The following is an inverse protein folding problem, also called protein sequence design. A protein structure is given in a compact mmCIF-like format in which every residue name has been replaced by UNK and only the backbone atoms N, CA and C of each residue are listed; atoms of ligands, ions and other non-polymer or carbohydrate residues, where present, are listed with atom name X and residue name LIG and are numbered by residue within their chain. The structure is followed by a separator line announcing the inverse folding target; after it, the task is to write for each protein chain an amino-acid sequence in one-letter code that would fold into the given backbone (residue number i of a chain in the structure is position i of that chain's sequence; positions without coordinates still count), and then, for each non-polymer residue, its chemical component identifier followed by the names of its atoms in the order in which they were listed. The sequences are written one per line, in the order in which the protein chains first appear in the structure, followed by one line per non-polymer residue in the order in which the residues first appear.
data_IF_165889804342
#
_entry.id   IF_165889804342
#
_cell.length_a   1.000
_cell.length_b   1.000
_cell.length_c   1.000
_cell.angle_alpha   90.00
_cell.angle_beta   90.00
_cell.angle_gamma   90.00
#
_symmetry.space_group_name_H-M   'P 1'
#
loop_
_entity.id
_entity.type
_entity.pdbx_description
1 polymer ?
#
# COMPACT_ATOMS: atom_id res chain seq x y z
N UNK A 1 -2.20 32.81 15.33
CA UNK A 1 -2.67 33.94 14.12
C UNK A 1 -1.32 35.11 14.59
N UNK A 2 0.05 34.61 14.15
CA UNK A 2 1.11 35.31 14.71
C UNK A 2 0.79 36.92 13.49
N UNK A 3 1.15 37.87 14.13
CA UNK A 3 0.76 39.37 13.64
C UNK A 3 1.31 39.27 12.10
N UNK A 4 0.81 39.99 11.50
CA UNK A 4 0.74 40.41 9.93
C UNK A 4 2.61 40.85 9.93
N UNK A 5 3.28 40.09 9.38
CA UNK A 5 4.16 41.05 8.24
C UNK A 5 3.36 41.55 7.08
N UNK A 6 3.88 42.82 7.17
CA UNK A 6 3.28 44.04 6.22
C UNK A 6 3.36 43.07 5.18
N UNK A 7 1.65 42.91 4.42
CA UNK A 7 1.79 41.93 3.20
C UNK A 7 2.08 42.48 2.62
N UNK A 8 3.29 41.87 1.05
CA UNK A 8 3.31 42.23 -0.09
C UNK A 8 2.11 42.92 -0.79
N UNK A 9 1.83 44.01 -0.88
CA UNK A 9 0.61 44.40 -1.67
C UNK A 9 0.91 44.48 -3.18
N UNK A 10 0.18 44.83 -4.18
CA UNK A 10 0.06 45.04 -5.48
C UNK A 10 0.82 46.40 -5.49
N UNK A 11 1.21 47.25 -4.66
CA UNK A 11 2.06 48.19 -4.85
C UNK A 11 3.50 47.75 -4.46
N UNK A 12 3.73 46.53 -3.89
CA UNK A 12 5.14 46.69 -3.69
C UNK A 12 5.91 46.74 -5.26
N UNK A 13 7.08 46.37 -5.87
CA UNK A 13 7.90 46.19 -6.65
C UNK A 13 7.95 45.13 -7.21
N UNK A 14 8.11 44.28 -6.40
CA UNK A 14 8.05 42.78 -6.58
C UNK A 14 7.00 41.93 -7.55
N UNK A 15 5.72 42.16 -7.29
CA UNK A 15 4.79 42.10 -8.23
C UNK A 15 4.59 42.72 -9.48
N UNK A 16 4.82 43.74 -9.07
CA UNK A 16 5.34 44.22 -11.02
C UNK A 16 6.43 43.74 -11.50
N UNK A 17 7.53 43.94 -10.99
CA UNK A 17 8.62 42.89 -11.46
C UNK A 17 7.78 41.85 -12.16
N UNK A 18 7.63 40.72 -11.44
CA UNK A 18 7.31 39.53 -11.86
C UNK A 18 5.93 39.88 -12.99
N UNK A 19 5.09 40.63 -13.10
CA UNK A 19 3.84 40.87 -14.39
C UNK A 19 4.50 40.77 -15.25
N UNK A 20 5.75 41.82 -15.16
CA UNK A 20 6.49 42.71 -16.71
C UNK A 20 7.02 41.31 -16.85
N UNK A 21 7.43 40.31 -16.74
CA UNK A 21 7.72 38.89 -17.41
C UNK A 21 6.35 38.29 -17.85
N UNK A 22 5.55 38.00 -17.80
CA UNK A 22 4.35 37.57 -18.57
C UNK A 22 3.99 38.09 -20.10
N UNK A 23 4.42 36.66 -20.65
CA UNK A 23 4.58 36.76 -22.63
C UNK A 23 3.28 37.70 -22.54
N UNK A 24 2.94 38.11 -23.96
CA UNK A 24 1.42 39.01 -24.56
C UNK A 24 0.21 37.72 -24.58
N UNK A 25 -0.55 38.36 -23.88
CA UNK A 25 -1.76 37.25 -23.93
C UNK A 25 -1.74 36.09 -22.75
N UNK A 26 -0.64 36.56 -21.30
CA UNK A 26 -1.33 35.81 -20.67
C UNK A 26 -2.46 36.28 -19.61
N UNK A 27 -3.07 35.84 -18.40
CA UNK A 27 -3.93 35.61 -17.71
C UNK A 27 -3.72 35.45 -16.22
N UNK A 28 -2.48 34.56 -16.03
CA UNK A 28 -2.53 34.71 -14.98
C UNK A 28 -0.83 33.97 -14.80
N UNK A 29 -0.08 34.33 -13.37
CA UNK A 29 1.23 34.14 -13.54
C UNK A 29 1.62 33.23 -11.97
N UNK A 30 2.16 32.35 -11.80
CA UNK A 30 2.44 32.05 -10.88
C UNK A 30 3.93 31.48 -10.21
N UNK A 31 4.48 32.18 -9.07
CA UNK A 31 6.22 31.85 -8.95
C UNK A 31 6.04 31.48 -7.78
N UNK A 32 7.10 30.32 -7.57
CA UNK A 32 7.10 29.76 -6.40
C UNK A 32 8.93 30.10 -6.25
N UNK A 33 9.25 30.67 -4.88
CA UNK A 33 10.75 31.01 -4.54
C UNK A 33 11.11 29.87 -3.16
N UNK A 34 11.78 29.12 -3.44
CA UNK A 34 12.69 27.89 -2.34
C UNK A 34 13.75 28.65 -2.46
N UNK A 35 14.21 28.89 -0.91
CA UNK A 35 15.12 29.60 -0.65
C UNK A 35 16.09 29.20 1.37
N UNK A 36 17.14 29.07 1.10
CA UNK A 36 18.18 28.42 2.01
C UNK A 36 19.36 28.90 1.83
N UNK A 37 19.95 29.37 2.85
CA UNK A 37 21.39 30.32 3.06
C UNK A 37 22.73 29.71 1.69
N UNK A 38 22.10 28.30 1.51
CA UNK A 38 22.89 27.67 0.44
C UNK A 38 22.67 27.75 -0.88
N UNK A 39 21.55 28.02 -1.28
CA UNK A 39 20.45 27.95 -2.34
C UNK A 39 19.39 28.48 -2.55
N UNK A 40 18.77 28.53 -3.71
CA UNK A 40 17.76 29.35 -3.98
C UNK A 40 17.23 28.36 -5.69
N UNK A 41 15.99 28.27 -5.21
CA UNK A 41 15.92 27.47 -6.65
C UNK A 41 14.14 28.65 -7.08
N UNK A 42 13.34 29.15 -8.12
CA UNK A 42 12.81 29.90 -8.55
C UNK A 42 12.17 28.97 -9.29
N UNK A 43 11.04 29.04 -9.50
CA UNK A 43 10.28 28.56 -10.72
C UNK A 43 9.00 29.30 -10.70
N UNK A 44 9.03 29.53 -12.14
CA UNK A 44 7.84 30.64 -12.91
C UNK A 44 6.94 29.98 -13.83
N UNK A 45 5.69 30.24 -13.92
CA UNK A 45 5.01 29.72 -15.05
C UNK A 45 3.95 30.54 -15.25
N UNK A 46 3.78 30.74 -16.62
CA UNK A 46 2.98 31.83 -17.09
C UNK A 46 1.53 31.03 -17.94
N UNK A 47 0.70 31.17 -17.39
CA UNK A 47 -1.09 30.67 -18.43
C UNK A 47 -1.27 31.56 -19.44
N UNK A 48 -1.54 30.91 -20.76
CA UNK A 48 -1.29 31.78 -21.76
C UNK A 48 -2.72 30.43 -22.67
N UNK A 49 -4.27 31.26 -22.18
CA UNK A 49 -5.64 30.44 -22.73
C UNK A 49 -4.92 28.32 -22.19
N UNK A 50 -5.26 27.87 -22.45
CA UNK A 50 -5.09 26.37 -21.91
C UNK A 50 -3.41 26.06 -21.43
N UNK A 51 -2.24 27.14 -22.45
CA UNK A 51 -0.79 26.48 -22.48
C UNK A 51 -0.49 27.36 -21.08
N UNK A 52 0.49 26.62 -20.96
CA UNK A 52 1.59 26.89 -19.31
C UNK A 52 3.18 26.77 -20.01
N UNK A 53 3.60 28.22 -19.98
CA UNK A 53 4.69 28.78 -20.22
C UNK A 53 6.17 28.70 -19.15
N UNK A 54 6.82 28.11 -19.17
CA UNK A 54 8.11 28.38 -18.09
C UNK A 54 8.67 29.84 -18.31
N UNK A 55 9.25 30.99 -16.95
CA UNK A 55 9.84 32.39 -17.09
C UNK A 55 10.83 32.04 -16.08
N UNK A 56 11.98 32.52 -16.27
CA UNK A 56 13.29 32.76 -15.53
C UNK A 56 13.33 33.78 -15.30
N UNK A 57 13.20 33.84 -14.23
CA UNK A 57 13.43 35.42 -13.12
C UNK A 57 14.83 36.01 -13.12
N UNK A 58 14.21 37.13 -13.65
CA UNK A 58 16.05 38.26 -13.61
C UNK A 58 16.85 38.47 -11.61
N UNK A 59 17.57 38.27 -11.84
CA UNK A 59 18.44 38.54 -10.91
C UNK A 59 18.09 39.68 -10.13
N UNK A 60 17.15 40.58 -10.50
CA UNK A 60 16.74 41.90 -10.12
C UNK A 60 15.92 41.20 -8.71
N UNK A 61 14.85 40.63 -9.40
CA UNK A 61 13.59 40.25 -9.36
C UNK A 61 14.05 39.00 -7.72
N UNK A 62 15.07 38.24 -8.34
CA UNK A 62 16.03 37.06 -6.87
C UNK A 62 16.31 38.23 -5.86
N UNK A 63 17.19 39.00 -6.20
CA UNK A 63 17.86 40.04 -5.14
C UNK A 63 16.72 40.79 -4.28
N UNK A 64 15.54 41.08 -5.20
CA UNK A 64 14.16 41.33 -4.06
C UNK A 64 13.80 40.50 -3.09
N UNK A 65 13.77 39.38 -3.83
CA UNK A 65 12.88 38.17 -3.22
C UNK A 65 14.51 37.50 -2.14
N UNK A 66 15.31 37.77 -2.03
CA UNK A 66 16.45 37.88 -0.89
C UNK A 66 16.51 38.54 0.35
N UNK A 67 16.15 39.72 -0.08
CA UNK A 67 15.90 40.90 0.79
C UNK A 67 14.23 40.72 1.64
N UNK A 68 13.57 40.18 0.84
CA UNK A 68 12.55 40.15 1.68
C UNK A 68 12.47 38.87 2.73
N UNK A 69 13.08 37.57 2.21
CA UNK A 69 13.96 36.75 2.88
C UNK A 69 14.50 37.25 4.09
N UNK A 70 15.51 37.99 4.04
CA UNK A 70 16.32 38.17 5.30
C UNK A 70 15.40 39.41 6.04
N UNK A 71 14.49 39.98 5.89
CA UNK A 71 13.83 40.68 6.54
C UNK A 71 13.18 39.94 6.98
N UNK A 72 12.25 39.01 6.89
CA UNK A 72 11.65 38.17 7.55
C UNK A 72 12.30 37.21 8.57
N UNK A 73 13.43 37.48 9.49
CA UNK A 73 14.47 36.81 10.05
C UNK A 73 14.12 37.33 11.40
N UNK A 74 13.75 38.30 10.74
CA UNK A 74 13.69 38.73 12.71
C UNK A 74 12.26 38.93 12.74
N UNK A 75 11.15 38.18 12.19
CA UNK A 75 10.14 37.37 12.86
C UNK A 75 10.44 36.16 13.49
N UNK A 76 9.45 35.87 15.06
CA UNK A 76 9.33 34.54 15.63
C UNK A 76 9.55 33.37 14.81
N UNK A 77 8.58 33.14 13.78
CA UNK A 77 9.13 31.75 12.95
C UNK A 77 10.01 32.23 12.32
N UNK A 78 11.33 32.85 11.83
CA UNK A 78 12.50 32.89 10.95
C UNK A 78 11.44 33.45 9.84
N UNK A 79 12.68 33.04 8.81
CA UNK A 79 12.73 33.09 7.44
C UNK A 79 11.72 31.70 7.02
N UNK A 80 10.64 32.14 6.03
CA UNK A 80 9.97 31.28 5.16
C UNK A 80 11.12 30.42 4.43
N UNK A 81 10.85 29.49 4.23
CA UNK A 81 11.02 28.52 3.20
C UNK A 81 11.06 28.46 2.02
N UNK A 82 9.86 28.78 1.71
CA UNK A 82 8.76 29.32 0.25
C UNK A 82 7.92 29.98 0.15
N UNK A 83 8.10 30.64 -0.81
CA UNK A 83 6.96 32.02 -1.00
C UNK A 83 6.55 31.66 -2.14
N UNK A 84 5.18 31.83 -2.18
CA UNK A 84 4.37 31.41 -3.19
C UNK A 84 3.46 32.90 -3.70
N UNK A 85 3.92 33.17 -5.09
CA UNK A 85 3.31 34.43 -5.88
C UNK A 85 2.32 34.06 -6.58
N UNK A 86 0.78 34.18 -6.93
CA UNK A 86 -0.20 34.30 -7.83
C UNK A 86 -0.52 35.62 -8.53
N UNK A 87 -0.29 36.04 -9.51
CA UNK A 87 -0.83 37.65 -10.18
C UNK A 87 -1.43 37.28 -11.13
N UNK A 88 -2.76 37.72 -11.15
CA UNK A 88 -3.52 37.35 -12.42
C UNK A 88 -3.43 38.91 -13.41
N UNK A 89 -3.84 38.35 -14.52
CA UNK A 89 -3.86 39.71 -15.88
C UNK A 89 -4.98 41.55 -15.16
N UNK A 90 -5.66 40.50 -14.28
CA UNK A 90 -6.53 42.00 -13.65
C UNK A 90 -6.11 42.48 -12.63
N UNK A 91 -4.43 42.56 -12.65
CA UNK A 91 -3.93 42.82 -11.03
C UNK A 91 -3.93 42.67 -9.58
N UNK A 92 -4.71 41.40 -9.70
CA UNK A 92 -5.15 40.83 -8.50
C UNK A 92 -3.71 40.05 -7.87
N UNK A 93 -3.07 40.12 -6.49
CA UNK A 93 -1.68 39.47 -6.14
C UNK A 93 -2.27 38.93 -4.94
N UNK A 94 -2.11 37.84 -4.82
CA UNK A 94 -1.92 36.79 -3.56
C UNK A 94 -0.36 36.09 -3.15
N UNK A 95 0.07 35.99 -2.00
CA UNK A 95 1.29 35.70 -1.76
C UNK A 95 1.06 34.70 -0.47
N UNK A 96 1.52 33.90 -0.40
CA UNK A 96 1.77 32.76 0.70
C UNK A 96 3.39 32.57 1.06
N UNK A 97 3.31 32.11 2.05
CA UNK A 97 4.80 31.90 2.92
C UNK A 97 4.56 30.74 3.32
N UNK A 98 5.48 30.01 3.17
CA UNK A 98 5.30 28.25 3.75
C UNK A 98 6.70 27.78 4.50
N UNK A 99 6.34 27.93 5.90
CA UNK A 99 7.47 27.62 6.59
C UNK A 99 7.23 25.75 6.88
N UNK A 100 7.01 25.17 5.87
CA UNK A 100 7.45 23.36 6.15
C UNK A 100 6.54 22.76 6.67
N UNK A 101 4.98 23.46 6.53
CA UNK A 101 3.96 22.73 8.03
C UNK A 101 3.40 21.40 6.96
N UNK A 102 3.70 21.04 5.91
CA UNK A 102 3.87 19.94 4.89
C UNK A 102 5.34 19.76 3.45
N UNK A 103 5.92 18.72 3.48
CA UNK A 103 6.68 18.23 2.74
C UNK A 103 6.33 19.07 1.56
N UNK A 104 7.81 19.69 1.13
CA UNK A 104 7.73 20.38 -0.20
C UNK A 104 8.04 19.58 -1.60
N UNK A 105 7.34 20.20 -2.78
CA UNK A 105 7.14 19.45 -3.85
C UNK A 105 8.87 19.30 -4.46
N UNK A 106 8.91 17.87 -4.79
CA UNK A 106 10.81 17.35 -5.22
C UNK A 106 11.04 18.37 -6.18
N UNK A 107 10.55 19.85 -6.69
CA UNK A 107 11.26 20.30 -7.58
C UNK A 107 11.46 21.90 -6.75
N UNK A 108 11.04 21.91 -5.27
CA UNK A 108 11.67 22.86 -4.62
C UNK A 108 12.08 22.60 -3.22
N UNK A 109 12.65 20.89 -3.43
CA UNK A 109 13.26 20.38 -2.25
C UNK A 109 14.53 20.11 -2.40
N UNK A 110 15.49 21.37 -1.22
CA UNK A 110 17.10 21.37 -1.40
C UNK A 110 17.31 19.74 -0.59
N UNK A 111 18.56 19.95 -0.89
CA UNK A 111 19.50 18.52 -0.11
C UNK A 111 19.91 18.88 1.48
N UNK A 112 19.67 17.98 2.46
CA UNK A 112 19.86 18.29 3.61
C UNK A 112 20.88 18.77 4.12
N UNK A 113 21.67 19.06 3.39
CA UNK A 113 22.87 20.20 4.34
C UNK A 113 22.36 21.55 4.27
N UNK A 114 21.72 21.58 2.92
CA UNK A 114 21.14 23.07 2.91
C UNK A 114 19.83 23.48 4.16
N UNK A 115 19.11 22.46 4.68
CA UNK A 115 18.24 22.88 5.44
C UNK A 115 19.42 23.08 6.87
N UNK A 116 20.34 22.40 7.02
CA UNK A 116 20.85 22.04 7.91
C UNK A 116 21.77 23.42 8.07
N UNK A 117 21.97 24.14 7.17
CA UNK A 117 22.89 25.45 7.19
C UNK A 117 21.99 26.47 7.43
N UNK A 118 20.81 26.46 6.85
CA UNK A 118 19.92 27.55 6.85
C UNK A 118 19.36 27.52 8.67
N UNK A 119 19.35 26.32 9.32
CA UNK A 119 19.17 26.20 10.60
C UNK A 119 20.45 26.23 11.87
N UNK A 120 21.70 26.51 11.00
CA UNK A 120 22.41 26.78 11.56
C UNK A 120 22.60 28.55 11.75
N UNK A 121 22.53 29.46 10.68
CA UNK A 121 21.93 30.61 10.20
C UNK A 121 20.91 31.27 11.53
N UNK A 122 19.93 30.37 11.07
CA UNK A 122 18.35 30.75 11.67
C UNK A 122 17.80 29.89 12.45
N UNK A 123 18.63 29.84 13.98
CA UNK A 123 18.46 28.75 14.80
C UNK A 123 16.53 29.03 15.04
N UNK A 124 16.04 27.30 14.83
CA UNK A 124 14.51 27.64 15.21
C UNK A 124 14.19 26.82 16.60
N UNK A 125 13.40 27.15 17.14
CA UNK A 125 12.65 26.20 18.59
C UNK A 125 12.85 24.86 18.14
N UNK A 126 11.71 25.19 17.15
CA UNK A 126 10.94 23.57 16.06
C UNK A 126 10.68 24.07 15.02
N UNK A 127 11.22 22.69 14.26
CA UNK A 127 10.72 22.42 13.15
C UNK A 127 10.05 21.15 12.58
N UNK A 128 8.73 21.82 11.67
CA UNK A 128 8.27 20.16 11.36
C UNK A 128 8.97 18.54 11.08
N UNK A 129 8.15 17.84 11.78
CA UNK A 129 8.95 16.74 12.07
C UNK A 129 9.31 15.93 10.56
N UNK A 130 8.94 16.19 9.82
CA UNK A 130 9.32 15.48 8.17
C UNK A 130 10.68 16.22 7.89
N UNK A 131 10.74 17.52 8.52
CA UNK A 131 11.75 18.54 7.59
C UNK A 131 13.32 18.00 8.99
N UNK A 132 13.17 17.98 10.19
CA UNK A 132 13.78 17.38 11.43
C UNK A 132 14.35 16.18 11.33
N UNK A 133 13.08 14.69 10.36
CA UNK A 133 13.28 13.90 10.00
C UNK A 133 14.61 13.61 8.83
N UNK A 134 14.26 14.66 7.61
CA UNK A 134 15.20 14.48 6.51
C UNK A 134 16.41 15.19 6.94
N UNK A 135 16.29 16.33 7.49
CA UNK A 135 18.08 16.47 7.89
C UNK A 135 18.40 15.71 9.40
N UNK A 136 18.10 15.18 9.89
CA UNK A 136 18.69 14.22 11.13
C UNK A 136 18.65 13.06 11.14
N UNK A 137 17.75 12.26 10.18
CA UNK A 137 17.52 10.91 10.63
C UNK A 137 18.75 10.08 10.65
N UNK A 138 20.17 10.53 9.40
CA UNK A 138 21.31 9.88 9.54
C UNK A 138 20.95 8.00 9.46
N UNK A 139 20.00 7.75 8.48
CA UNK A 139 19.24 6.28 8.56
C UNK A 139 19.18 5.19 9.90
N UNK A 140 18.96 6.09 10.59
CA UNK A 140 18.93 5.43 12.25
C UNK A 140 17.88 4.41 12.69
N UNK A 141 16.99 4.56 11.37
CA UNK A 141 15.71 3.86 11.57
C UNK A 141 16.06 2.44 10.96
N UNK A 142 16.70 2.62 9.61
CA UNK A 142 17.07 1.71 8.67
C UNK A 142 17.64 0.23 9.71
N UNK A 143 17.46 -1.19 9.54
CA UNK A 143 17.72 -2.12 10.11
C UNK A 143 18.05 -3.29 8.92
N UNK A 144 19.00 -3.30 8.23
CA UNK A 144 19.76 -4.30 7.21
C UNK A 144 19.61 -5.12 7.54
N UNK A 145 19.42 -6.32 6.89
CA UNK A 145 19.62 -8.01 7.63
C UNK A 145 20.16 -7.98 8.07
N UNK A 146 21.73 -7.53 7.79
CA UNK A 146 22.77 -7.71 8.82
C UNK A 146 22.80 -7.33 9.88
N UNK A 147 22.57 -5.90 10.30
CA UNK A 147 21.91 -5.32 11.38
C UNK A 147 20.91 -6.25 12.28
N UNK A 148 19.69 -6.53 11.58
CA UNK A 148 19.12 -7.38 11.91
C UNK A 148 19.52 -8.50 12.77
N UNK A 149 20.36 -9.61 12.47
CA UNK A 149 20.87 -10.56 12.44
C UNK A 149 21.70 -10.25 13.94
N UNK A 150 22.84 -9.40 13.69
CA UNK A 150 23.42 -8.55 14.80
C UNK A 150 22.40 -8.46 15.81
N UNK A 151 21.65 -7.47 15.72
CA UNK A 151 20.57 -7.17 17.13
C UNK A 151 19.81 -8.10 17.51
N UNK A 152 19.50 -8.92 16.87
CA UNK A 152 18.66 -10.59 17.96
C UNK A 152 19.46 -10.78 18.20
N UNK A 153 21.03 -11.34 18.14
CA UNK A 153 21.82 -12.27 18.86
C UNK A 153 22.30 -11.23 20.35
N UNK A 154 22.65 -9.91 20.40
CA UNK A 154 22.63 -9.10 20.95
C UNK A 154 21.23 -8.58 21.78
N UNK A 155 20.00 -8.95 21.70
CA UNK A 155 19.01 -8.75 22.01
C UNK A 155 18.74 -9.75 23.41
N UNK A 156 18.98 -11.52 22.39
CA UNK A 156 18.97 -12.12 23.42
C UNK A 156 20.10 -12.50 24.85
N UNK A 157 21.32 -12.27 23.78
CA UNK A 157 22.56 -12.12 25.21
C UNK A 157 22.24 -11.34 26.08
N UNK A 158 21.32 -10.09 26.32
CA UNK A 158 21.23 -8.98 26.96
C UNK A 158 19.68 -8.98 27.72
N UNK A 159 18.96 -10.39 27.29
CA UNK A 159 17.12 -10.69 27.63
C UNK A 159 16.48 -9.55 27.07
N UNK A 160 16.71 -8.44 26.50
CA UNK A 160 15.50 -7.83 25.77
C UNK A 160 14.52 -8.72 24.77
N UNK A 161 13.27 -8.38 25.92
CA UNK A 161 12.53 -9.16 24.63
C UNK A 161 11.34 -8.17 24.74
N UNK A 162 10.42 -8.83 23.46
CA UNK A 162 9.33 -8.14 22.66
C UNK A 162 8.72 -8.14 23.62
N UNK A 163 7.59 -6.70 23.67
CA UNK A 163 6.49 -6.52 24.12
C UNK A 163 5.17 -7.56 23.33
N UNK A 164 4.57 -8.47 24.20
CA UNK A 164 3.17 -8.80 23.62
C UNK A 164 2.34 -7.69 23.24
N UNK A 165 1.93 -7.66 21.90
CA UNK A 165 0.78 -6.48 21.81
C UNK A 165 -0.25 -7.06 21.71
N UNK A 166 -1.03 -7.74 23.19
CA UNK A 166 -2.25 -8.49 23.36
C UNK A 166 -3.76 -7.72 23.55
N UNK A 167 -4.39 -8.30 22.24
CA UNK A 167 -5.77 -7.54 22.14
C UNK A 167 -5.96 -5.86 21.49
N UNK A 168 -4.17 -5.72 21.05
CA UNK A 168 -4.13 -4.05 20.43
C UNK A 168 -4.30 -4.23 18.73
N UNK A 169 -4.55 -5.45 18.30
CA UNK A 169 -4.63 -5.65 16.50
C UNK A 169 -5.35 -6.99 16.75
N UNK A 170 -6.22 -7.09 15.73
CA UNK A 170 -6.67 -8.35 15.58
C UNK A 170 -5.68 -9.45 15.16
N UNK A 171 -6.21 -10.78 15.12
CA UNK A 171 -5.13 -11.92 14.67
C UNK A 171 -5.18 -11.41 13.12
N UNK A 172 -3.46 -11.47 13.23
CA UNK A 172 -3.36 -11.15 11.63
C UNK A 172 -3.97 -11.83 10.71
N UNK A 173 -4.59 -12.79 10.07
CA UNK A 173 -5.16 -13.51 9.55
C UNK A 173 -6.46 -12.71 9.26
N UNK A 174 -7.16 -12.22 10.44
CA UNK A 174 -8.46 -11.40 10.62
C UNK A 174 -8.31 -9.96 9.55
N UNK A 175 -7.15 -9.57 10.33
CA UNK A 175 -6.46 -8.29 9.77
C UNK A 175 -6.03 -8.32 8.35
N UNK A 176 -5.62 -9.04 7.92
CA UNK A 176 -5.63 -9.41 6.54
C UNK A 176 -6.70 -9.24 5.47
N UNK A 177 -7.69 -10.08 5.79
CA UNK A 177 -9.07 -10.30 5.24
C UNK A 177 -9.24 -8.50 5.04
N UNK A 178 -9.80 -8.22 6.40
CA UNK A 178 -10.43 -6.89 6.76
C UNK A 178 -9.68 -5.77 5.65
N UNK A 179 -8.46 -5.63 5.47
CA UNK A 179 -7.37 -4.70 4.92
C UNK A 179 -7.86 -4.85 3.12
N UNK A 180 -8.21 -6.25 2.80
CA UNK A 180 -8.50 -6.84 1.65
C UNK A 180 -9.57 -6.62 1.15
N UNK A 181 -10.85 -6.97 2.51
CA UNK A 181 -12.46 -5.81 1.87
C UNK A 181 -12.21 -4.61 1.72
N UNK A 182 -11.62 -3.67 2.69
CA UNK A 182 -11.69 -2.39 2.36
C UNK A 182 -10.63 -2.05 1.28
N UNK A 183 -10.00 -2.77 0.67
CA UNK A 183 -9.12 -2.73 -0.37
C UNK A 183 -10.14 -2.49 -1.71
N UNK A 184 -10.87 -3.66 -1.69
CA UNK A 184 -11.66 -4.00 -2.43
C UNK A 184 -13.01 -3.49 -2.69
N UNK A 185 -13.34 -2.71 -1.62
CA UNK A 185 -14.60 -1.59 -1.22
C UNK A 185 -14.24 0.00 -2.06
N UNK A 186 -12.81 0.41 -1.89
CA UNK A 186 -12.48 1.46 -2.33
C UNK A 186 -11.79 1.60 -3.58
N UNK A 187 -11.59 0.08 -4.21
CA UNK A 187 -11.45 -0.23 -5.56
C UNK A 187 -12.65 0.15 -6.02
N UNK A 188 -13.98 -0.87 -5.88
CA UNK A 188 -15.27 -0.25 -6.65
C UNK A 188 -15.67 1.38 -6.62
N UNK A 189 -15.75 1.45 -5.91
CA UNK A 189 -15.58 3.35 -5.41
C UNK A 189 -14.80 4.03 -6.03
N UNK A 190 -14.04 3.63 -6.87
CA UNK A 190 -13.18 3.90 -7.87
C UNK A 190 -12.48 5.34 -7.19
N UNK A 191 -12.48 5.42 -5.55
CA UNK A 191 -11.42 6.32 -4.72
C UNK A 191 -10.20 5.96 -5.26
N UNK A 192 -9.31 7.42 -5.49
CA UNK A 192 -8.05 7.42 -5.62
C UNK A 192 -7.18 7.19 -4.15
N UNK A 193 -7.77 7.30 -3.52
CA UNK A 193 -7.18 6.72 -2.24
C UNK A 193 -7.63 5.65 -1.30
N UNK A 194 -7.24 5.48 -0.39
CA UNK A 194 -7.81 4.19 0.46
C UNK A 194 -6.27 3.27 0.36
N UNK A 195 -6.94 2.21 1.14
CA UNK A 195 -5.94 1.20 1.20
C UNK A 195 -5.98 0.43 -0.14
N UNK A 196 -4.83 -0.22 -0.46
CA UNK A 196 -4.72 -1.58 -1.57
C UNK A 196 -4.02 -2.40 -1.07
N UNK A 197 -4.19 -3.84 -2.15
CA UNK A 197 -3.43 -4.79 -2.00
C UNK A 197 -2.69 -4.95 -3.07
N UNK A 198 -1.58 -5.01 -3.01
CA UNK A 198 -0.29 -5.72 -3.59
C UNK A 198 0.23 -7.45 -3.52
N UNK A 199 0.72 -8.28 -4.33
CA UNK A 199 1.04 -9.17 -3.72
C UNK A 199 1.84 -9.68 -2.62
N UNK A 200 0.98 -10.15 -1.45
CA UNK A 200 2.23 -10.16 -0.26
C UNK A 200 1.97 -9.03 0.52
N UNK A 201 1.55 -8.15 0.37
CA UNK A 201 1.80 -6.99 1.09
C UNK A 201 0.16 -5.46 0.63
N UNK A 202 -0.20 -5.42 1.68
CA UNK A 202 -1.52 -4.31 2.08
C UNK A 202 -0.53 -2.94 2.13
N UNK A 203 -1.13 -1.79 1.36
CA UNK A 203 -0.51 -0.60 1.72
C UNK A 203 -1.74 0.20 1.83
N UNK A 204 -1.55 1.12 2.76
CA UNK A 204 -2.44 2.38 3.22
C UNK A 204 -1.79 3.10 3.45
N UNK A 205 -2.25 4.65 2.59
CA UNK A 205 -2.00 5.92 2.86
C UNK A 205 -3.01 6.85 3.06
N UNK A 206 -3.40 7.21 4.68
CA UNK A 206 -4.61 7.94 5.02
C UNK A 206 -4.67 9.51 4.74
N UNK A 207 -5.50 10.94 4.50
CA UNK A 207 -5.36 11.90 4.19
C UNK A 207 -4.85 12.57 5.06
N UNK A 208 -4.46 11.80 6.31
CA UNK A 208 -3.79 13.07 7.25
C UNK A 208 -1.87 12.58 7.20
N UNK A 209 -1.50 12.11 5.76
CA UNK A 209 -0.19 11.37 5.56
C UNK A 209 0.25 10.61 6.49
N UNK A 210 -0.30 10.15 7.60
CA UNK A 210 -0.32 8.82 8.10
C UNK A 210 -0.78 7.51 6.81
N UNK A 211 0.13 6.32 7.46
CA UNK A 211 0.50 5.03 7.05
C UNK A 211 1.33 4.46 7.14
N UNK A 212 0.59 3.25 6.16
CA UNK A 212 1.38 1.49 6.78
C UNK A 212 1.15 0.88 5.95
N UNK A 213 2.19 -0.04 5.87
CA UNK A 213 2.03 -1.19 5.00
C UNK A 213 1.87 -2.78 5.99
N UNK A 214 1.20 -3.50 5.55
CA UNK A 214 0.94 -5.28 6.14
C UNK A 214 1.78 -6.23 5.30
N UNK A 215 2.90 -6.46 5.62
CA UNK A 215 4.24 -7.68 4.84
C UNK A 215 3.81 -9.03 5.39
N UNK A 216 2.97 -9.74 4.73
CA UNK A 216 2.93 -11.38 4.19
C UNK A 216 3.69 -11.97 4.30
N UNK A 217 4.59 -12.99 5.44
CA UNK A 217 6.10 -13.52 5.43
C UNK A 217 5.64 -15.10 5.16
N UNK A 218 6.70 -15.92 4.60
CA UNK A 218 6.23 -17.14 4.56
C UNK A 218 6.44 -17.66 6.01
N UNK A 219 5.53 -19.01 6.55
CA UNK A 219 5.48 -19.47 7.76
C UNK A 219 4.40 -19.05 8.61
N UNK A 220 3.82 -18.08 7.99
CA UNK A 220 2.41 -17.50 8.74
C UNK A 220 2.91 -16.30 9.44
N UNK A 221 3.81 -15.57 8.81
CA UNK A 221 4.37 -14.25 9.49
C UNK A 221 4.13 -12.89 8.82
N UNK A 222 4.12 -11.56 9.79
CA UNK A 222 3.65 -10.70 9.10
C UNK A 222 4.57 -9.34 9.90
N UNK A 223 5.08 -8.51 8.84
CA UNK A 223 4.93 -7.43 9.62
C UNK A 223 4.37 -6.06 9.08
N UNK A 224 3.66 -5.34 10.24
CA UNK A 224 2.60 -4.27 10.05
C UNK A 224 3.64 -2.76 10.43
N UNK A 225 4.14 -2.03 9.43
CA UNK A 225 4.83 -1.38 10.61
C UNK A 225 4.11 0.21 9.40
N UNK A 226 4.96 1.33 10.19
CA UNK A 226 4.51 2.99 9.59
C UNK A 226 5.11 3.40 10.32
N UNK A 227 4.16 5.42 9.98
CA UNK A 227 4.53 6.34 10.49
C UNK A 227 2.80 6.90 10.58
N UNK A 228 2.52 7.48 11.70
CA UNK A 228 2.11 8.38 12.04
C UNK A 228 2.22 9.90 11.59
N UNK A 229 1.29 10.42 11.37
CA UNK A 229 2.07 12.15 10.75
C UNK A 229 2.61 12.66 12.29
N UNK A 230 3.40 13.50 12.52
CA UNK A 230 3.78 14.09 13.19
C UNK A 230 4.21 13.51 14.86
N UNK A 231 4.20 12.10 14.74
CA UNK A 231 4.37 11.38 15.89
C UNK A 231 5.59 11.84 17.07
N UNK A 232 4.43 12.29 18.20
CA UNK A 232 5.20 12.55 19.45
C UNK A 232 6.17 12.13 19.55
N UNK A 233 6.74 10.88 19.43
CA UNK A 233 8.01 10.31 19.73
C UNK A 233 9.07 10.57 18.89
N UNK A 234 9.04 11.13 17.46
CA UNK A 234 9.63 11.55 16.69
C UNK A 234 9.81 12.71 17.05
N UNK A 235 9.20 13.59 17.07
CA UNK A 235 8.58 15.36 17.80
C UNK A 235 10.10 15.26 18.38
N UNK A 236 9.70 14.94 19.80
CA UNK A 236 10.24 14.83 20.95
C UNK A 236 11.88 14.36 20.45
N UNK A 237 12.37 13.07 20.04
CA UNK A 237 13.70 12.74 19.22
C UNK A 237 14.20 14.30 18.49
N UNK A 238 13.30 14.43 17.03
CA UNK A 238 14.22 15.07 16.20
C UNK A 238 14.48 16.75 16.77
N UNK A 239 13.33 17.32 17.61
CA UNK A 239 13.16 18.79 18.01
C UNK A 239 13.75 18.69 19.13
N UNK A 240 13.36 17.81 20.17
CA UNK A 240 13.69 17.38 21.42
C UNK A 240 15.09 17.00 22.15
N UNK A 241 15.70 16.68 21.34
CA UNK A 241 17.04 15.65 21.91
C UNK A 241 16.68 14.49 22.29
N UNK A 242 15.45 13.74 22.49
CA UNK A 242 15.23 12.59 23.20
C UNK A 242 15.50 11.52 22.30
N UNK A 243 16.12 10.23 22.60
CA UNK A 243 15.91 8.92 22.26
C UNK A 243 15.24 8.59 21.08
N UNK A 244 15.40 8.21 19.72
CA UNK A 244 15.00 7.68 18.82
C UNK A 244 13.81 6.08 19.73
N UNK A 245 12.79 5.99 19.88
CA UNK A 245 12.26 5.00 19.96
C UNK A 245 13.15 3.68 19.08
N UNK A 246 13.29 2.72 20.50
CA UNK A 246 13.71 1.52 19.75
C UNK A 246 12.90 -0.02 19.22
N UNK A 247 12.02 0.82 18.00
CA UNK A 247 11.34 0.33 17.76
C UNK A 247 11.22 -1.14 17.28
N UNK A 248 12.44 -1.88 17.31
CA UNK A 248 12.76 -3.20 16.73
C UNK A 248 13.36 -4.20 18.20
N UNK A 249 13.75 -3.76 19.17
CA UNK A 249 13.88 -4.17 20.52
C UNK A 249 12.82 -5.72 20.27
N UNK A 250 13.94 -6.48 20.50
CA UNK A 250 13.48 -7.81 20.56
C UNK A 250 12.61 -8.49 19.54
N UNK A 251 12.96 -7.41 18.33
CA UNK A 251 12.22 -8.34 17.07
C UNK A 251 13.11 -9.30 16.37
N UNK A 252 13.15 -10.37 15.71
CA UNK A 252 13.64 -11.29 15.27
C UNK A 252 14.78 -10.63 13.78
N UNK A 253 15.23 -11.64 13.50
CA UNK A 253 16.25 -11.41 12.38
C UNK A 253 15.77 -11.25 11.22
N UNK A 254 14.69 -12.03 10.68
CA UNK A 254 13.55 -12.00 9.72
C UNK A 254 13.33 -10.04 9.36
N UNK A 255 12.89 -9.31 10.41
CA UNK A 255 12.51 -7.93 10.45
C UNK A 255 13.38 -7.13 10.34
N UNK A 256 13.72 -6.84 8.94
CA UNK A 256 14.53 -6.08 8.33
C UNK A 256 14.23 -5.14 7.04
N UNK A 257 14.85 -4.22 6.81
CA UNK A 257 14.24 -3.24 5.52
C UNK A 257 13.53 -4.02 4.51
N UNK A 258 13.39 -5.22 4.02
CA UNK A 258 12.82 -5.58 2.89
C UNK A 258 11.03 -5.46 3.10
N UNK A 259 10.97 -5.98 4.40
CA UNK A 259 9.41 -6.16 4.99
C UNK A 259 9.12 -4.82 6.09
N UNK A 260 9.72 -3.67 5.97
CA UNK A 260 9.49 -2.80 6.66
C UNK A 260 8.82 -1.68 5.46
N UNK A 261 8.38 -0.55 6.28
CA UNK A 261 7.31 0.71 5.32
C UNK A 261 8.43 1.42 5.20
N UNK A 262 8.44 1.73 3.69
CA UNK A 262 9.73 3.16 3.56
C UNK A 262 9.67 3.95 4.12
N UNK A 263 9.27 4.65 5.32
CA UNK A 263 9.65 5.74 6.03
C UNK A 263 10.52 5.35 7.42
N UNK A 264 11.20 3.65 7.61
CA UNK A 264 12.37 3.57 8.58
C UNK A 264 13.61 4.23 7.22
N UNK A 265 13.34 4.49 5.82
CA UNK A 265 14.91 4.66 5.00
C UNK A 265 14.54 6.40 5.48
N UNK A 266 13.19 6.89 5.81
CA UNK A 266 13.03 8.64 5.34
C UNK A 266 13.25 9.23 7.02
N UNK A 267 13.25 8.31 8.17
CA UNK A 267 13.29 9.14 9.25
C UNK A 267 11.69 8.79 10.17
N UNK A 268 10.82 8.66 9.17
CA UNK A 268 9.51 8.92 9.90
C UNK A 268 8.64 7.78 10.37
N UNK A 269 9.74 6.63 10.58
CA UNK A 269 8.99 5.14 11.11
C UNK A 269 8.89 5.43 12.08
N UNK A 270 7.09 5.43 13.05
CA UNK A 270 6.84 5.49 14.38
C UNK A 270 6.33 4.54 14.85
N UNK A 271 6.24 3.31 14.21
CA UNK A 271 5.87 1.90 14.98
C UNK A 271 6.08 0.99 13.84
N UNK A 272 6.60 -0.08 14.69
CA UNK A 272 6.73 -1.26 14.14
C UNK A 272 6.16 -2.58 14.90
N UNK A 273 5.47 -3.34 14.21
CA UNK A 273 4.62 -4.50 14.99
C UNK A 273 5.03 -5.94 13.71
N UNK A 274 5.20 -6.94 14.38
CA UNK A 274 5.27 -8.04 14.20
C UNK A 274 4.73 -9.57 14.58
N UNK A 275 3.92 -10.14 13.41
CA UNK A 275 3.26 -11.19 13.70
C UNK A 275 4.40 -12.70 13.39
N UNK A 276 3.98 -13.40 14.66
CA UNK A 276 4.30 -14.93 14.96
C UNK A 276 3.71 -15.41 15.77
N UNK A 277 3.60 -16.90 15.59
CA UNK A 277 3.20 -17.72 16.80
C UNK A 277 1.74 -17.26 16.92
N UNK A 278 0.86 -17.25 16.22
CA UNK A 278 -0.56 -16.87 16.51
C UNK A 278 -0.48 -15.33 17.26
N UNK A 279 0.75 -14.55 17.66
CA UNK A 279 0.45 -13.14 18.35
C UNK A 279 1.08 -11.96 17.53
N UNK A 280 1.10 -11.17 18.06
CA UNK A 280 1.39 -9.48 17.60
C UNK A 280 2.29 -8.93 18.95
N UNK A 281 3.75 -8.64 18.22
CA UNK A 281 5.04 -8.33 19.23
C UNK A 281 4.81 -7.17 18.66
N UNK A 282 5.88 -5.59 19.52
CA UNK A 282 6.41 -4.81 19.13
C UNK A 282 7.34 -4.60 20.37
N UNK A 283 8.58 -3.75 20.07
CA UNK A 283 9.49 -3.04 20.40
C UNK A 283 8.89 -2.21 21.14
N UNK A 284 9.52 -0.78 21.13
CA UNK A 284 9.33 0.24 21.77
C UNK A 284 7.57 1.01 21.13
N UNK A 285 7.57 0.41 19.95
CA UNK A 285 6.40 0.98 19.15
C UNK A 285 5.44 1.51 20.08
N UNK A 286 4.36 2.81 19.98
CA UNK A 286 3.13 2.98 21.13
C UNK A 286 2.32 2.31 20.25
N UNK A 287 1.60 1.91 21.45
CA UNK A 287 0.18 1.45 21.38
C UNK A 287 -0.76 1.57 19.77
N UNK A 288 -1.70 0.42 19.62
CA UNK A 288 -2.14 0.89 18.18
C UNK A 288 -3.46 1.62 18.45
N UNK A 289 -3.85 2.08 19.35
CA UNK A 289 -4.75 3.18 19.36
C UNK A 289 -4.09 4.73 18.96
N UNK A 290 -2.81 5.08 19.31
CA UNK A 290 -2.01 5.73 18.94
C UNK A 290 -1.75 5.57 17.53
N UNK A 291 -1.63 4.19 16.97
CA UNK A 291 -1.40 4.63 15.26
C UNK A 291 -2.77 4.17 14.43
N UNK A 292 -3.56 4.72 15.44
CA UNK A 292 -5.11 4.54 14.53
C UNK A 292 -5.30 5.59 13.05
N UNK A 293 -4.66 6.40 13.04
CA UNK A 293 -5.12 7.42 11.81
C UNK A 293 -3.63 7.10 10.79
N UNK A 294 -2.96 5.72 11.13
CA UNK A 294 -2.23 5.39 9.91
C UNK A 294 -2.30 3.85 10.02
N UNK A 295 -3.12 3.09 10.32
CA UNK A 295 -3.80 2.04 9.59
C UNK A 295 -5.54 1.97 9.70
N UNK A 296 -5.64 1.39 8.41
CA UNK A 296 -7.02 1.25 7.75
C UNK A 296 -8.10 0.92 8.63
N UNK A 297 -9.39 0.98 8.86
CA UNK A 297 -10.68 0.80 9.74
C UNK A 297 -10.42 -0.37 10.16
N UNK A 298 -9.31 -1.69 10.62
CA UNK A 298 -9.20 -2.79 10.22
C UNK A 298 -9.99 -3.33 11.89
N UNK A 299 -10.10 -2.83 12.84
CA UNK A 299 -10.16 -3.53 14.25
C UNK A 299 -11.54 -4.18 14.33
N UNK A 300 -12.54 -3.72 14.10
CA UNK A 300 -13.50 -5.03 14.13
C UNK A 300 -14.49 -4.95 12.77
N UNK A 301 -15.24 -5.97 13.05
CA UNK A 301 -15.90 -6.40 11.85
C UNK A 301 -17.05 -5.29 11.54
N UNK A 302 -17.85 -4.70 12.59
CA UNK A 302 -18.55 -3.60 12.51
C UNK A 302 -18.01 -2.28 11.90
N UNK A 303 -16.94 -1.70 12.30
CA UNK A 303 -16.39 -0.64 11.77
C UNK A 303 -15.85 -0.70 10.15
N UNK A 304 -15.66 -1.92 9.78
CA UNK A 304 -15.17 -2.34 8.54
C UNK A 304 -16.28 -2.61 7.65
N UNK A 305 -17.29 -2.66 7.83
CA UNK A 305 -18.80 -3.04 7.61
C UNK A 305 -19.49 -1.69 6.80
N UNK A 306 -19.74 -0.96 8.62
CA UNK A 306 -19.52 0.80 8.51
C UNK A 306 -19.09 1.41 7.70
N UNK A 307 -17.58 1.11 6.91
CA UNK A 307 -16.92 2.10 6.04
C UNK A 307 -17.03 1.70 4.76
N UNK A 308 -17.51 0.05 4.72
CA UNK A 308 -18.38 -0.49 3.32
C UNK A 308 -19.56 -0.21 2.68
N UNK A 309 -20.20 0.13 3.86
CA UNK A 309 -21.76 0.87 3.40
C UNK A 309 -21.87 1.77 2.77
N UNK A 310 -20.77 2.79 3.72
CA UNK A 310 -20.60 4.42 3.27
C UNK A 310 -20.09 4.61 2.09
N UNK A 311 -19.28 3.17 1.54
CA UNK A 311 -18.48 3.58 0.33
C UNK A 311 -19.56 3.22 -0.79
N UNK A 312 -20.54 2.64 -0.47
CA UNK A 312 -21.76 1.55 -1.45
C UNK A 312 -22.97 2.94 -1.62
N UNK A 313 -22.51 4.37 -0.68
CA UNK A 313 -23.81 5.10 -1.45
C UNK A 313 -25.06 5.24 -1.12
N UNK A 314 -25.31 4.66 -0.04
CA UNK A 314 -26.35 4.35 0.32
C UNK A 314 -26.87 3.96 1.98
N UNK A 315 -26.73 5.25 2.86
CA UNK A 315 -26.38 5.11 4.22
C UNK A 315 -27.60 4.98 4.53
N UNK A 316 -28.49 4.96 3.71
CA UNK A 316 -30.04 4.56 4.45
C UNK A 316 -30.52 3.54 4.20
N UNK A 317 -30.15 2.72 3.61
CA UNK A 317 -30.95 1.23 3.33
C UNK A 317 -30.54 0.22 3.99
N UNK A 318 -31.01 -0.30 5.36
CA UNK A 318 -31.00 -1.68 5.98
C UNK A 318 -30.32 -2.50 5.43
N UNK A 319 -30.56 -2.84 3.88
CA UNK A 319 -30.35 -4.36 3.61
C UNK A 319 -28.91 -3.96 3.04
N UNK A 320 -28.33 -2.97 2.76
CA UNK A 320 -26.92 -2.69 2.41
C UNK A 320 -26.01 -2.95 3.62
N UNK A 321 -26.62 -2.88 5.30
CA UNK A 321 -25.43 -2.84 6.25
C UNK A 321 -25.26 -4.12 6.40
N UNK A 322 -26.33 -5.09 6.08
CA UNK A 322 -26.76 -6.48 6.48
C UNK A 322 -25.74 -7.64 5.41
N UNK A 323 -25.94 -6.99 4.07
CA UNK A 323 -25.10 -7.69 2.96
C UNK A 323 -23.50 -6.61 3.72
N UNK A 324 -23.30 -5.86 3.44
CA UNK A 324 -21.98 -5.28 4.16
C UNK A 324 -20.89 -6.06 5.16
N UNK A 325 -21.91 -6.05 6.38
CA UNK A 325 -21.75 -7.64 7.72
C UNK A 325 -21.42 -8.19 7.48
N UNK A 326 -21.85 -9.44 5.61
CA UNK A 326 -22.12 -10.82 5.34
C UNK A 326 -20.76 -10.81 4.72
N UNK A 327 -20.59 -9.98 3.87
CA UNK A 327 -19.17 -8.95 2.90
C UNK A 327 -18.26 -9.58 3.82
N UNK A 328 -18.03 -9.01 4.93
CA UNK A 328 -17.01 -8.47 5.90
C UNK A 328 -16.65 -10.22 6.39
N UNK A 329 -17.65 -11.00 6.98
CA UNK A 329 -17.64 -12.01 7.35
C UNK A 329 -17.39 -13.49 6.18
N UNK A 330 -17.63 -13.03 5.15
CA UNK A 330 -16.81 -14.09 4.04
C UNK A 330 -15.87 -13.89 3.27
N UNK A 331 -14.73 -12.70 3.42
CA UNK A 331 -13.56 -12.31 3.81
C UNK A 331 -13.00 -12.54 4.75
N UNK A 332 -13.37 -12.66 5.97
CA UNK A 332 -12.83 -13.37 7.40
C UNK A 332 -12.49 -15.05 7.29
N UNK A 333 -13.56 -15.72 6.15
CA UNK A 333 -13.55 -16.92 5.72
C UNK A 333 -12.38 -17.36 4.69
N UNK A 334 -12.49 -16.76 3.86
CA UNK A 334 -11.55 -16.65 3.19
C UNK A 334 -12.39 -16.85 1.78
N UNK A 335 -13.95 -16.91 1.83
CA UNK A 335 -14.89 -17.34 0.99
C UNK A 335 -16.08 -15.83 0.27
N UNK A 336 -15.33 -15.24 -0.38
CA UNK A 336 -15.44 -14.38 -0.86
C UNK A 336 -16.08 -14.43 -2.78
N UNK A 337 -17.04 -14.50 -2.94
CA UNK A 337 -17.79 -14.21 -3.90
C UNK A 337 -17.88 -13.41 -4.66
N UNK A 338 -18.42 -13.46 -6.21
CA UNK A 338 -18.93 -12.00 -6.80
C UNK A 338 -20.28 -11.91 -6.35
N UNK A 339 -20.30 -12.48 -6.40
CA UNK A 339 -22.54 -12.58 -6.03
C UNK A 339 -22.66 -11.52 -4.23
N UNK A 340 -21.62 -12.21 -3.25
CA UNK A 340 -21.49 -11.62 -2.00
C UNK A 340 -21.08 -10.01 -1.91
N UNK A 341 -20.26 -10.17 -2.95
CA UNK A 341 -19.34 -8.51 -3.51
C UNK A 341 -20.53 -7.70 -4.05
N UNK A 342 -21.44 -8.46 -5.03
CA UNK A 342 -22.38 -7.24 -5.91
C UNK A 342 -23.48 -6.92 -4.91
N UNK A 343 -24.01 -8.09 -3.85
CA UNK A 343 -25.26 -7.51 -3.11
C UNK A 343 -24.68 -6.18 -2.17
N UNK A 344 -23.30 -5.68 -2.34
CA UNK A 344 -23.01 -4.50 -1.49
C UNK A 344 -23.12 -3.53 -2.72
N UNK A 345 -22.27 -3.98 -3.67
CA UNK A 345 -21.60 -2.72 -4.73
C UNK A 345 -22.44 -3.23 -6.33
N UNK A 346 -23.34 -2.99 -6.39
CA UNK A 346 -24.07 -3.03 -8.04
C UNK A 346 -23.27 -2.91 -9.29
N UNK A 347 -22.93 -4.00 -9.87
CA UNK A 347 -21.77 -4.21 -11.04
C UNK A 347 -22.22 -2.76 -11.94
N UNK A 348 -23.60 -2.35 -12.18
CA UNK A 348 -23.36 -1.57 -13.18
C UNK A 348 -23.22 -0.22 -12.65
N UNK A 349 -22.79 -0.14 -11.63
CA UNK A 349 -22.59 1.14 -11.10
C UNK A 349 -21.16 1.25 -10.32
N UNK A 350 -20.56 0.21 -10.06
CA UNK A 350 -19.20 0.12 -9.72
C UNK A 350 -17.96 -0.62 -10.00
N UNK A 351 -16.90 -0.78 -9.77
CA UNK A 351 -15.76 -1.42 -10.35
C UNK A 351 -15.87 -2.67 -9.97
N UNK A 352 -16.70 -3.70 -9.56
CA UNK A 352 -16.63 -4.72 -8.87
C UNK A 352 -15.53 -5.41 -9.39
N UNK A 353 -15.13 -5.44 -11.10
CA UNK A 353 -13.47 -5.99 -11.68
C UNK A 353 -12.75 -6.03 -10.52
N UNK A 354 -12.37 -4.25 -10.64
CA UNK A 354 -11.14 -4.40 -9.93
C UNK A 354 -11.58 -4.87 -8.62
N UNK A 355 -12.12 -4.89 -7.66
CA UNK A 355 -12.64 -5.00 -6.06
C UNK A 355 -12.41 -6.54 -6.31
N UNK A 356 -12.79 -7.41 -7.15
CA UNK A 356 -12.56 -8.98 -6.95
C UNK A 356 -10.99 -9.10 -7.49
N UNK A 357 -10.21 -8.69 -7.90
CA UNK A 357 -9.20 -8.62 -8.44
C UNK A 357 -8.53 -7.99 -7.08
N UNK A 358 -8.44 -7.42 -6.35
CA UNK A 358 -7.91 -7.21 -5.07
C UNK A 358 -8.26 -7.99 -4.23
N UNK A 359 -9.44 -9.03 -4.38
CA UNK A 359 -9.24 -9.70 -3.24
C UNK A 359 -8.72 -11.33 -3.69
N UNK A 360 -8.49 -11.09 -5.18
CA UNK A 360 -7.97 -12.28 -5.57
C UNK A 360 -6.24 -12.29 -5.18
N UNK A 361 -6.14 -11.01 -5.39
CA UNK A 361 -4.54 -11.31 -4.72
C UNK A 361 -4.21 -11.49 -3.20
N UNK A 362 -5.85 -10.50 -2.64
CA UNK A 362 -4.97 -11.23 -1.07
C UNK A 362 -5.38 -12.58 -0.77
N UNK A 363 -5.92 -13.41 -1.50
CA UNK A 363 -6.09 -14.95 -1.58
C UNK A 363 -7.23 -15.05 -0.54
N UNK A 364 -8.13 -13.87 -0.70
CA UNK A 364 -9.79 -14.05 0.48
C UNK A 364 -10.49 -13.94 -0.94
N UNK A 365 -10.93 -14.36 -1.77
CA UNK A 365 -11.84 -14.83 -2.65
C UNK A 365 -11.57 -16.34 -2.51
N UNK A 366 -13.08 -17.26 -2.95
CA UNK A 366 -13.19 -18.34 -2.78
C UNK A 366 -12.14 -18.93 -3.94
N UNK A 367 -11.03 -20.00 -3.64
CA UNK A 367 -9.91 -20.44 -4.63
C UNK A 367 -10.25 -21.77 -5.01
N UNK A 368 -11.64 -21.95 -5.04
CA UNK A 368 -12.10 -22.90 -6.54
C UNK A 368 -12.66 -22.25 -7.25
N UNK A 369 -11.75 -23.43 -8.07
CA UNK A 369 -12.09 -23.01 -9.74
C UNK A 369 -13.67 -23.07 -10.06
N UNK A 370 -13.74 -22.67 -11.00
CA UNK A 370 -14.94 -22.92 -11.96
C UNK A 370 -14.80 -24.31 -12.28
N UNK A 371 -15.72 -25.04 -12.07
CA UNK A 371 -15.89 -26.56 -13.04
C UNK A 371 -15.62 -26.15 -13.99
N UNK A 372 -14.42 -27.40 -14.68
CA UNK A 372 -13.52 -27.31 -15.91
C UNK A 372 -14.80 -27.88 -16.88
N UNK A 373 -15.26 -26.95 -17.86
CA UNK A 373 -16.18 -27.73 -18.95
C UNK A 373 -15.56 -29.23 -18.94
N UNK A 374 -16.14 -30.22 -19.33
CA UNK A 374 -15.86 -31.11 -19.87
C UNK A 374 -14.85 -31.67 -21.40
N UNK A 375 -15.40 -30.68 -22.22
CA UNK A 375 -14.61 -30.60 -23.21
C UNK A 375 -13.21 -30.04 -23.32
N UNK A 376 -13.17 -29.09 -22.23
CA UNK A 376 -12.00 -28.70 -21.81
C UNK A 376 -11.02 -29.88 -21.50
N UNK A 377 -11.19 -30.50 -20.18
CA UNK A 377 -10.93 -31.76 -19.97
C UNK A 377 -10.47 -32.52 -20.92
N UNK A 378 -11.31 -33.06 -21.76
CA UNK A 378 -10.62 -34.07 -22.95
C UNK A 378 -9.85 -33.90 -24.10
N UNK A 379 -10.37 -32.06 -24.20
CA UNK A 379 -8.54 -31.30 -25.12
C UNK A 379 -7.75 -31.54 -24.62
N UNK A 380 -7.58 -31.45 -22.90
CA UNK A 380 -6.41 -30.84 -22.69
C UNK A 380 -5.65 -32.70 -22.08
N UNK A 381 -6.57 -33.87 -22.02
CA UNK A 381 -5.66 -35.24 -22.09
C UNK A 381 -5.08 -35.62 -23.22
N UNK A 382 -6.02 -35.05 -24.53
CA UNK A 382 -5.79 -35.36 -25.50
C UNK A 382 -4.20 -34.85 -26.13
N UNK A 383 -4.12 -33.21 -25.60
CA UNK A 383 -3.47 -32.72 -26.11
C UNK A 383 -2.05 -33.00 -25.42
N UNK A 384 -1.89 -33.27 -24.21
CA UNK A 384 -0.97 -33.82 -23.42
C UNK A 384 -0.65 -35.53 -23.93
N UNK A 385 -1.38 -36.11 -24.69
CA UNK A 385 -0.97 -37.73 -25.13
C UNK A 385 -0.37 -37.17 -26.83
N UNK A 386 -0.58 -35.94 -27.22
CA UNK A 386 0.18 -35.84 -28.47
C UNK A 386 1.52 -35.33 -28.00
N UNK A 387 1.51 -34.37 -27.16
CA UNK A 387 2.92 -33.54 -26.84
C UNK A 387 3.80 -34.66 -26.12
N UNK A 388 3.59 -35.13 -25.80
CA UNK A 388 4.22 -36.51 -24.92
C UNK A 388 4.52 -37.97 -25.85
N UNK A 389 3.68 -37.82 -26.72
CA UNK A 389 4.43 -38.95 -27.96
C UNK A 389 3.43 -40.34 -27.55
N UNK A 390 2.50 -40.62 -26.35
CA UNK A 390 2.05 -41.34 -26.05
C UNK A 390 1.64 -42.61 -27.67
N UNK A 391 2.07 -44.17 -27.32
CA UNK A 391 1.69 -44.68 -28.23
C UNK A 391 -0.06 -45.16 -27.68
N UNK A 392 -0.70 -44.82 -28.78
CA UNK A 392 -2.04 -44.96 -29.39
C UNK A 392 -2.81 -45.89 -30.17
N UNK A 393 -1.71 -47.14 -30.36
CA UNK A 393 -2.09 -47.76 -30.88
C UNK A 393 -3.03 -48.91 -29.75
N UNK A 394 -4.68 -49.21 -30.75
CA UNK A 394 -5.81 -49.30 -29.91
C UNK A 394 -6.41 -48.78 -28.57
N UNK A 395 -6.04 -47.51 -28.59
CA UNK A 395 -6.65 -46.12 -27.79
C UNK A 395 -7.11 -44.99 -28.75
N UNK A 396 -8.07 -45.17 -29.08
CA UNK A 396 -8.35 -43.79 -30.32
C UNK A 396 -8.40 -42.66 -29.70
N UNK A 397 -8.24 -41.47 -29.73
CA UNK A 397 -8.16 -40.46 -29.04
C UNK A 397 -9.56 -39.91 -29.49
N UNK A 398 -10.23 -39.96 -30.60
CA UNK A 398 -11.84 -39.63 -30.88
C UNK A 398 -12.95 -40.44 -29.84
N UNK A 399 -12.84 -41.44 -28.73
CA UNK A 399 -12.91 -42.36 -27.86
C UNK A 399 -13.20 -41.27 -26.77
N UNK A 400 -12.17 -40.78 -26.15
CA UNK A 400 -11.97 -40.18 -25.46
C UNK A 400 -12.94 -39.69 -24.29
N UNK A 401 -13.37 -40.21 -23.75
CA UNK A 401 -14.91 -40.02 -22.47
C UNK A 401 -14.40 -39.29 -20.85
N UNK A 402 -14.92 -38.02 -20.61
CA UNK A 402 -14.49 -37.94 -19.40
C UNK A 402 -15.91 -38.10 -18.67
N UNK A 403 -15.17 -38.83 -16.99
CA UNK A 403 -16.31 -39.04 -15.94
C UNK A 403 -16.02 -37.70 -14.89
N UNK A 404 -17.14 -36.79 -14.48
CA UNK A 404 -17.18 -36.15 -13.21
C UNK A 404 -16.42 -36.64 -11.69
N UNK A 405 -15.59 -35.83 -11.47
CA UNK A 405 -15.29 -36.32 -10.25
C UNK A 405 -15.89 -35.44 -9.27
N UNK A 406 -15.43 -34.72 -8.02
CA UNK A 406 -15.78 -34.19 -7.18
C UNK A 406 -14.94 -32.60 -7.16
N UNK A 407 -14.03 -32.65 -7.68
CA UNK A 407 -12.95 -31.59 -8.29
C UNK A 407 -12.31 -31.80 -9.20
N UNK A 408 -12.97 -32.18 -10.90
CA UNK A 408 -11.94 -32.47 -11.60
C UNK A 408 -12.87 -33.63 -12.81
N UNK A 409 -12.08 -34.65 -13.77
CA UNK A 409 -12.44 -35.73 -14.57
C UNK A 409 -11.73 -36.27 -14.34
N UNK A 410 -12.28 -37.59 -14.88
CA UNK A 410 -11.36 -38.88 -14.70
C UNK A 410 -11.64 -38.79 -16.59
N UNK A 411 -10.58 -39.15 -17.20
CA UNK A 411 -10.63 -39.22 -18.62
C UNK A 411 -9.70 -40.50 -18.72
N UNK A 412 -10.64 -41.22 -20.04
CA UNK A 412 -9.77 -42.28 -20.56
C UNK A 412 -10.82 -42.80 -21.53
N UNK A 413 -10.17 -43.79 -22.24
CA UNK A 413 -10.72 -44.38 -23.43
C UNK A 413 -11.27 -46.29 -23.24
N UNK A 414 -13.20 -46.24 -23.26
CA UNK A 414 -13.94 -47.65 -22.55
C UNK A 414 -13.05 -48.57 -23.18
N UNK A 415 -13.41 -50.01 -22.15
CA UNK A 415 -12.87 -50.81 -22.53
C UNK A 415 -13.85 -51.52 -23.15
N UNK A 416 -13.92 -51.85 -24.58
CA UNK A 416 -15.51 -52.84 -25.21
C UNK A 416 -15.11 -54.19 -24.29
N UNK A 417 -16.72 -53.99 -24.21
CA UNK A 417 -17.27 -55.59 -23.59
C UNK A 417 -16.92 -56.64 -23.79
N UNK A 418 -16.20 -57.57 -22.44
CA UNK A 418 -15.95 -58.48 -22.23
C UNK A 418 -14.54 -58.39 -22.33
N UNK A 419 -13.44 -57.48 -23.01
CA UNK A 419 -11.70 -57.56 -23.02
C UNK A 419 -11.26 -56.81 -21.81
N UNK A 420 -10.32 -57.77 -20.74
CA UNK A 420 -9.57 -56.94 -20.17
C UNK A 420 -8.25 -56.07 -20.62
N UNK A 421 -8.62 -54.75 -20.36
CA UNK A 421 -7.83 -53.60 -21.21
C UNK A 421 -6.47 -53.66 -20.12
N UNK A 422 -5.21 -54.24 -20.67
CA UNK A 422 -3.97 -53.97 -19.96
C UNK A 422 -3.46 -52.81 -21.10
N UNK A 423 -3.04 -51.69 -20.00
CA UNK A 423 -1.91 -50.80 -20.74
C UNK A 423 -2.82 -49.54 -21.12
N UNK A 424 -3.77 -49.59 -20.83
CA UNK A 424 -4.57 -48.25 -21.26
C UNK A 424 -4.14 -47.22 -20.08
N UNK A 425 -3.63 -46.18 -20.35
CA UNK A 425 -4.04 -44.77 -19.58
C UNK A 425 -5.20 -44.23 -19.05
N UNK A 426 -5.28 -43.94 -17.72
CA UNK A 426 -6.17 -43.06 -16.92
C UNK A 426 -5.72 -41.66 -16.61
N UNK A 427 -6.20 -41.15 -16.90
CA UNK A 427 -6.00 -39.34 -17.23
C UNK A 427 -7.01 -38.60 -15.80
N UNK A 428 -6.37 -37.87 -15.14
CA UNK A 428 -7.26 -37.15 -13.96
C UNK A 428 -6.78 -35.74 -13.97
N UNK A 429 -7.80 -35.18 -14.46
CA UNK A 429 -7.31 -33.29 -14.78
C UNK A 429 -8.66 -32.87 -13.38
N UNK A 430 -8.03 -31.88 -12.61
CA UNK A 430 -8.52 -31.15 -11.58
C UNK A 430 -9.27 -30.06 -12.27
N UNK A 431 -10.28 -29.03 -11.69
CA UNK A 431 -10.83 -28.10 -11.77
C UNK A 431 -9.50 -26.72 -12.18
N UNK A 432 -8.79 -26.93 -11.52
CA UNK A 432 -7.51 -25.72 -11.87
C UNK A 432 -6.76 -26.19 -13.27
N UNK A 433 -7.56 -26.99 -14.15
CA UNK A 433 -6.73 -27.61 -15.17
C UNK A 433 -5.15 -28.28 -14.69
N UNK A 434 -4.63 -29.27 -13.54
CA UNK A 434 -3.83 -29.84 -13.43
C UNK A 434 -4.09 -31.11 -14.19
N UNK A 435 -3.28 -32.03 -14.58
CA UNK A 435 -3.35 -32.99 -15.06
C UNK A 435 -2.72 -34.06 -14.76
N UNK A 436 -2.98 -34.93 -13.92
CA UNK A 436 -2.34 -36.14 -13.64
C UNK A 436 -2.42 -37.85 -14.33
N UNK A 437 -1.46 -38.63 -14.49
CA UNK A 437 -1.66 -39.48 -15.26
C UNK A 437 -1.37 -40.83 -14.28
N UNK A 438 -1.92 -41.70 -14.05
CA UNK A 438 -1.93 -43.33 -13.04
C UNK A 438 -2.21 -43.75 -14.20
N UNK A 439 -1.18 -45.16 -13.41
CA UNK A 439 -0.65 -46.27 -14.11
C UNK A 439 -1.95 -47.10 -13.96
N UNK A 440 -2.05 -48.48 -14.90
CA UNK A 440 -3.38 -49.50 -14.28
C UNK A 440 -3.32 -50.27 -13.43
N UNK A 441 -1.94 -50.02 -12.38
CA UNK A 441 -1.99 -50.76 -11.35
C UNK A 441 -2.78 -50.36 -10.06
N UNK A 442 -2.86 -48.63 -10.10
CA UNK A 442 -3.45 -48.14 -9.12
C UNK A 442 -5.27 -48.39 -9.02
N UNK A 443 -5.65 -48.87 -8.15
CA UNK A 443 -7.32 -48.96 -7.82
C UNK A 443 -7.49 -47.34 -8.21
N UNK A 444 -8.46 -47.14 -9.04
CA UNK A 444 -9.22 -45.61 -9.21
C UNK A 444 -9.74 -44.81 -7.95
N UNK A 445 -10.42 -45.37 -7.10
CA UNK A 445 -10.65 -44.75 -5.31
C UNK A 445 -9.72 -44.24 -5.00
N UNK A 446 -8.39 -45.08 -4.51
CA UNK A 446 -6.90 -44.52 -4.03
C UNK A 446 -6.28 -43.76 -4.62
N UNK A 447 -6.61 -43.43 -6.17
CA UNK A 447 -5.89 -42.38 -6.68
C UNK A 447 -6.66 -40.97 -6.84
N UNK A 448 -8.33 -41.70 -6.54
CA UNK A 448 -9.12 -40.01 -6.58
C UNK A 448 -9.08 -38.89 -4.98
N UNK A 449 -9.24 -40.24 -3.90
CA UNK A 449 -8.76 -39.42 -2.75
C UNK A 449 -7.64 -38.70 -2.72
N UNK A 450 -6.74 -39.01 -3.23
CA UNK A 450 -4.74 -38.27 -3.22
C UNK A 450 -4.93 -37.26 -4.26
N UNK A 451 -5.56 -37.31 -5.39
CA UNK A 451 -5.74 -36.18 -6.01
C UNK A 451 -7.01 -35.41 -5.78
N UNK A 452 -7.45 -35.43 -5.03
CA UNK A 452 -8.63 -34.56 -3.94
C UNK A 452 -7.99 -33.80 -2.97
N UNK A 453 -6.91 -34.24 -2.68
CA UNK A 453 -6.18 -33.77 -0.81
C UNK A 453 -5.00 -32.72 -1.83
N UNK A 454 -4.69 -33.25 -2.86
CA UNK A 454 -3.58 -32.49 -3.59
C UNK A 454 -4.31 -31.37 -4.20
N UNK A 455 -5.26 -31.35 -5.07
CA UNK A 455 -6.34 -29.96 -5.12
C UNK A 455 -6.44 -29.58 -4.06
N UNK A 456 -6.88 -29.76 -3.22
CA UNK A 456 -7.46 -28.83 -1.49
C UNK A 456 -5.68 -28.60 -1.48
N UNK A 457 -4.78 -28.69 -1.70
CA UNK A 457 -3.41 -28.67 -0.37
C UNK A 457 -3.18 -27.26 -1.33
N UNK A 458 -3.24 -27.47 -2.87
CA UNK A 458 -3.12 -25.80 -4.26
C UNK A 458 -4.10 -25.27 -3.72
N UNK A 459 -5.33 -24.98 -3.16
CA UNK A 459 -6.00 -24.03 -3.04
C UNK A 459 -6.35 -23.85 -1.95
N UNK A 460 -5.26 -23.75 -0.69
CA UNK A 460 -5.42 -23.66 0.32
C UNK A 460 -4.42 -22.08 0.93
N UNK A 461 -5.78 -21.41 1.52
CA UNK A 461 -5.62 -20.09 1.71
C UNK A 461 -4.28 -20.09 2.08
N UNK A 462 -3.33 -18.90 1.56
CA UNK A 462 -2.22 -18.16 1.96
C UNK A 462 -1.92 -17.97 3.27
N UNK A 463 -2.70 -17.61 3.82
CA UNK A 463 -3.15 -16.71 5.14
C UNK A 463 -4.33 -17.60 6.00
N UNK A 464 -3.63 -18.04 7.15
CA UNK A 464 -4.45 -18.73 7.95
C UNK A 464 -4.45 -18.12 9.90
#
# INVERSE_FOLDING_TARGET
MPEEQNPITAEHPLPRALAALGPGGWHRLDAAFAMTVRGEIAHLVCSIGEQQVAAEPPETVLAQVRQLRAASAESKAGPWWRMLVSITSDGEVAVEYDYGSEPFPPEHMFEPEAYRADLVAYPRAHVPVWLAAYTLHADRQQRTPQQAAEQARSDRAQQVWAVLADNEFPPFPVMWARWAVLSAAFVAARSAWGPRMLPWTGVFEGEARGGSTLHVLPGGRAVLSGGVWNAPALDAAYNGGAPLPRLYAGAPDWVANPVLNARASSGLLSFCYWWEGGRWYRGESPPADQCATAVPGTWTAGIVAEIIAGLADDATNRDVSEHASTLVAAAEAGVVTRETFAAVFDDSRFDVDGALYQLGVAGVVSTLPDELPEAAAIVRVRDHIVASGFDTTGYPLSELTAHRLNMGWMVYVPAPEGEISIGRAIFYVADDGVLEQSSSSVAPGNYIAGFEQRFNDRHRPLVR
#
